data_IF_509627137167
#
_entry.id   IF_509627137167
#
_cell.length_a   1.000
_cell.length_b   1.000
_cell.length_c   1.000
_cell.angle_alpha   90.00
_cell.angle_beta   90.00
_cell.angle_gamma   90.00
#
_symmetry.space_group_name_H-M   'P 1'
#
loop_
_entity.id
_entity.type
_entity.pdbx_description
1 polymer ?
#
# COMPACT_ATOMS: atom_id res chain seq x y z
N UNK A 1 13.93 -14.71 -11.54
CA UNK A 1 12.57 -14.17 -10.52
C UNK A 1 11.89 -13.91 -11.32
N UNK A 2 10.62 -13.81 -10.76
CA UNK A 2 9.27 -13.46 -11.08
C UNK A 2 9.37 -12.34 -10.44
N UNK A 3 9.23 -11.11 -11.40
CA UNK A 3 8.85 -9.53 -11.01
C UNK A 3 7.51 -9.15 -9.64
N UNK A 4 7.83 -8.30 -8.85
CA UNK A 4 6.97 -7.92 -8.42
C UNK A 4 6.36 -6.91 -8.96
N UNK A 5 4.79 -6.79 -8.97
CA UNK A 5 3.93 -5.74 -9.21
C UNK A 5 4.23 -4.23 -8.89
N UNK A 6 5.12 -4.21 -7.93
CA UNK A 6 5.24 -2.89 -7.49
C UNK A 6 5.96 -1.43 -8.61
N UNK A 7 4.75 -0.51 -8.60
CA UNK A 7 5.51 0.29 -9.43
C UNK A 7 5.68 1.67 -8.18
N UNK A 8 7.26 1.32 -8.05
CA UNK A 8 7.48 1.87 -6.61
C UNK A 8 8.21 3.20 -7.23
N UNK A 9 8.17 4.66 -7.36
CA UNK A 9 8.47 5.84 -7.53
C UNK A 9 9.18 5.85 -6.33
N UNK A 10 10.57 6.47 -6.26
CA UNK A 10 11.45 6.44 -5.08
C UNK A 10 11.45 7.77 -5.14
N UNK A 11 11.18 8.66 -5.88
CA UNK A 11 11.27 10.17 -5.36
C UNK A 11 9.89 10.55 -4.57
N UNK A 12 10.35 11.35 -3.99
CA UNK A 12 8.72 12.11 -2.92
C UNK A 12 8.59 11.13 -1.74
N UNK A 13 9.20 10.02 -1.47
CA UNK A 13 9.00 8.78 -1.08
C UNK A 13 9.11 9.45 1.23
N UNK A 14 7.89 8.79 1.34
CA UNK A 14 8.02 9.30 3.59
C UNK A 14 7.63 8.09 3.62
N UNK A 15 8.15 8.26 5.12
CA UNK A 15 8.40 6.68 5.94
C UNK A 15 7.01 6.80 6.56
N UNK A 16 6.04 5.47 6.63
CA UNK A 16 5.28 5.34 7.02
C UNK A 16 5.43 4.60 8.51
N UNK A 17 4.90 4.79 9.19
CA UNK A 17 4.92 3.93 10.96
C UNK A 17 3.58 3.55 11.24
N UNK A 18 3.45 2.25 11.88
CA UNK A 18 1.95 1.92 11.96
C UNK A 18 2.60 0.78 12.95
N UNK A 19 1.54 1.08 13.89
CA UNK A 19 1.80 0.24 15.14
C UNK A 19 0.74 -1.23 14.78
N UNK A 20 1.70 -2.26 14.80
CA UNK A 20 0.93 -3.71 14.48
C UNK A 20 1.45 -4.37 15.21
N UNK A 21 1.69 -5.66 15.62
CA UNK A 21 2.07 -7.01 16.58
C UNK A 21 2.65 -8.08 15.01
N UNK A 22 3.68 -8.29 15.68
CA UNK A 22 4.59 -9.18 15.03
C UNK A 22 3.83 -10.30 14.17
N UNK A 23 2.89 -10.57 14.90
CA UNK A 23 1.86 -11.60 14.11
C UNK A 23 1.27 -11.06 12.92
N UNK A 24 0.31 -10.05 13.02
CA UNK A 24 -0.12 -9.28 12.05
C UNK A 24 0.53 -9.03 11.11
N UNK A 25 1.82 -8.44 10.92
CA UNK A 25 2.92 -8.26 10.24
C UNK A 25 2.95 -9.26 9.18
N UNK A 26 3.18 -10.16 9.72
CA UNK A 26 3.62 -11.96 8.92
C UNK A 26 2.33 -11.85 8.40
N UNK A 27 0.79 -11.87 8.99
CA UNK A 27 -0.42 -12.12 8.19
C UNK A 27 -0.32 -11.46 6.56
N UNK A 28 0.07 -10.10 7.24
CA UNK A 28 0.00 -8.22 6.20
C UNK A 28 0.57 -9.16 5.15
N UNK A 29 2.01 -9.49 5.70
CA UNK A 29 3.18 -10.33 4.29
C UNK A 29 2.74 -11.00 3.58
N UNK A 30 1.80 -11.91 3.95
CA UNK A 30 1.45 -13.55 3.29
C UNK A 30 0.51 -13.01 2.42
N UNK A 31 -0.39 -11.54 3.27
CA UNK A 31 -1.48 -10.71 1.85
C UNK A 31 -0.91 -10.86 0.66
N UNK A 32 0.17 -9.67 0.84
CA UNK A 32 1.02 -9.04 -0.04
C UNK A 32 1.66 -9.94 -0.61
N UNK A 33 1.98 -10.79 -0.87
CA UNK A 33 3.22 -12.16 -1.43
C UNK A 33 1.87 -12.84 -2.55
N UNK A 34 1.02 -13.14 -1.88
CA UNK A 34 -0.52 -14.22 -2.42
C UNK A 34 -0.68 -13.12 -3.50
N UNK A 35 -0.73 -12.00 -3.52
CA UNK A 35 -1.00 -10.43 -4.49
C UNK A 35 -0.32 -10.59 -5.73
N UNK A 36 1.02 -10.85 -5.42
CA UNK A 36 2.18 -10.71 -6.34
C UNK A 36 2.54 -9.06 -5.64
N UNK A 37 3.07 -8.79 -5.03
CA UNK A 37 3.74 -7.29 -4.32
C UNK A 37 4.56 -7.57 -3.22
N UNK A 38 5.58 -6.60 -3.37
CA UNK A 38 6.16 -6.23 -1.67
C UNK A 38 5.08 -6.01 -0.56
N UNK A 39 5.35 -6.15 0.44
CA UNK A 39 4.98 -6.06 1.73
C UNK A 39 4.18 -4.11 1.86
N UNK A 40 5.91 -3.51 1.32
CA UNK A 40 5.62 -1.86 0.99
C UNK A 40 4.83 -1.65 -0.32
N UNK A 41 5.21 -2.22 -1.81
CA UNK A 41 4.55 -2.17 -2.34
C UNK A 41 2.99 -2.28 -2.21
N UNK A 42 2.05 -3.25 -1.51
CA UNK A 42 1.03 -3.58 -1.28
C UNK A 42 0.48 -2.48 -0.50
N UNK A 43 0.98 -2.07 0.82
CA UNK A 43 1.04 -0.73 1.53
C UNK A 43 0.41 0.52 0.87
N UNK A 44 1.37 0.80 -0.11
CA UNK A 44 1.43 1.87 -0.89
C UNK A 44 0.41 1.62 -1.89
N UNK A 45 -0.15 0.63 -2.65
CA UNK A 45 -1.55 0.65 -3.38
C UNK A 45 -2.37 1.05 -2.79
N UNK A 46 -2.28 0.42 -0.96
CA UNK A 46 -3.81 0.52 -0.28
C UNK A 46 -4.20 1.81 -0.21
N UNK A 47 -2.76 2.93 0.16
CA UNK A 47 -2.53 4.30 1.05
C UNK A 47 -3.52 4.83 -0.60
N UNK A 48 -2.80 4.96 -1.51
CA UNK A 48 -3.25 5.31 -2.62
C UNK A 48 -4.56 5.29 -2.82
N UNK A 49 -5.03 3.89 -3.09
CA UNK A 49 -6.45 3.47 -2.70
C UNK A 49 -7.55 4.41 -2.48
N UNK A 50 -7.46 4.40 -1.12
CA UNK A 50 -7.99 5.31 0.25
C UNK A 50 -7.98 6.61 -0.41
N UNK A 51 -6.72 6.95 -0.52
CA UNK A 51 -6.64 8.75 -0.82
C UNK A 51 -7.55 9.13 -1.97
N UNK A 52 -7.46 8.23 -3.25
CA UNK A 52 -8.42 8.20 -4.57
C UNK A 52 -9.59 8.27 -4.56
N UNK A 53 -10.20 7.45 -3.47
CA UNK A 53 -11.37 7.16 -3.21
C UNK A 53 -11.90 8.26 -2.44
N UNK A 54 -11.03 8.91 -1.84
CA UNK A 54 -11.58 10.37 -1.18
C UNK A 54 -11.52 11.89 -1.43
N UNK A 55 -10.72 11.40 -2.14
CA UNK A 55 -10.42 12.95 -3.11
C UNK A 55 -11.61 12.93 -4.00
N UNK A 56 -12.19 11.78 -4.50
CA UNK A 56 -13.33 11.75 -5.50
C UNK A 56 -14.91 12.26 -4.71
N UNK A 57 -14.98 11.74 -3.75
CA UNK A 57 -15.90 12.11 -2.53
C UNK A 57 -16.17 13.60 -2.40
N UNK A 58 -14.70 14.26 -2.66
CA UNK A 58 -14.77 15.82 -2.32
C UNK A 58 -15.02 16.59 -3.92
N UNK A 59 -14.88 16.31 -4.90
CA UNK A 59 -15.08 16.96 -6.24
C UNK A 59 -16.63 16.77 -6.87
N UNK A 60 -17.30 16.01 -5.76
CA UNK A 60 -18.60 16.10 -6.06
C UNK A 60 -19.73 16.95 -5.49
N UNK A 61 -18.87 17.43 -4.51
CA UNK A 61 -19.47 18.54 -3.52
C UNK A 61 -18.93 19.83 -3.72
N UNK A 62 -18.83 20.50 -5.13
CA UNK A 62 -18.67 21.55 -5.21
C UNK A 62 -19.19 21.93 -6.26
#
# INVERSE_FOLDING_TARGET
>A
MKGTKDNIITENTYLLRVGISELEKNYAKNIAKSQGYTFQGWLGQLVKKELEKNKNINSTSV
#
